data_IF_344953420204
#
_entry.id   IF_344953420204
#
_cell.length_a   1.000
_cell.length_b   1.000
_cell.length_c   1.000
_cell.angle_alpha   90.00
_cell.angle_beta   90.00
_cell.angle_gamma   90.00
#
_symmetry.space_group_name_H-M   'P 1'
#
loop_
_entity.id
_entity.type
_entity.pdbx_description
1 polymer ?
#
# COMPACT_ATOMS: atom_id res chain seq x y z
N UNK A 1 6.60 6.58 0.97
CA UNK A 1 6.03 5.25 1.29
C UNK A 1 4.72 5.65 2.34
N UNK A 2 5.05 6.58 3.23
CA UNK A 2 3.87 7.11 4.62
C UNK A 2 2.01 7.57 3.48
N UNK A 3 2.14 7.92 2.29
CA UNK A 3 1.26 8.56 2.24
C UNK A 3 0.52 7.34 1.37
N UNK A 4 1.24 6.09 0.96
CA UNK A 4 0.75 5.06 0.78
C UNK A 4 0.12 4.07 1.52
N UNK A 5 0.88 3.99 2.99
CA UNK A 5 0.82 3.34 3.47
C UNK A 5 -0.62 2.81 4.29
N UNK A 6 -1.80 3.61 5.02
CA UNK A 6 -2.94 3.69 5.15
C UNK A 6 -3.75 3.23 4.21
N UNK A 7 -3.55 3.60 2.57
CA UNK A 7 -4.33 3.69 1.68
C UNK A 7 -4.12 1.86 1.03
N UNK A 8 -3.02 1.52 1.51
CA UNK A 8 -2.77 0.27 0.75
C UNK A 8 -2.55 -1.12 1.82
N UNK A 9 -1.62 -0.67 2.42
CA UNK A 9 -1.35 -1.71 3.68
C UNK A 9 -2.27 -1.65 4.59
N UNK A 10 -2.49 -0.86 5.18
CA UNK A 10 -3.58 -0.55 6.30
C UNK A 10 -5.20 -1.16 5.97
N UNK A 11 -5.34 -0.78 4.70
CA UNK A 11 -6.48 -1.12 4.34
C UNK A 11 -6.78 -2.64 4.09
N UNK A 12 -5.19 -3.26 3.05
CA UNK A 12 -5.56 -4.59 2.76
C UNK A 12 -5.21 -5.45 4.58
N UNK A 13 -4.33 -5.11 5.43
CA UNK A 13 -4.86 -5.72 6.52
C UNK A 13 -5.79 -5.76 6.94
N UNK A 14 -6.81 -4.94 7.49
CA UNK A 14 -8.26 -4.52 8.08
C UNK A 14 -9.07 -5.74 6.59
N UNK A 15 -8.78 -5.78 5.64
CA UNK A 15 -9.43 -6.69 4.89
C UNK A 15 -9.56 -7.70 5.54
N UNK A 16 -8.22 -8.07 5.32
CA UNK A 16 -7.71 -9.62 5.69
C UNK A 16 -7.76 -10.38 6.63
N UNK A 17 -8.36 -9.63 7.89
CA UNK A 17 -8.41 -9.81 9.14
C UNK A 17 -10.38 -9.86 8.95
N UNK A 18 -11.10 -8.85 8.77
CA UNK A 18 -12.39 -9.11 8.74
C UNK A 18 -12.97 -10.10 7.49
N UNK A 19 -12.29 -10.05 6.66
CA UNK A 19 -12.51 -11.53 6.00
C UNK A 19 -12.12 -12.61 6.19
N UNK A 20 -11.17 -13.04 6.80
CA UNK A 20 -11.03 -14.35 7.68
C UNK A 20 -10.12 -15.03 6.13
N UNK A 21 -8.97 -13.90 5.54
CA UNK A 21 -8.02 -14.22 4.49
C UNK A 21 -7.48 -14.78 5.47
N UNK A 22 -6.67 -14.22 6.40
CA UNK A 22 -5.53 -14.72 6.89
C UNK A 22 -6.29 -14.96 8.07
N UNK A 23 -5.91 -15.87 9.03
CA UNK A 23 -6.40 -16.73 10.25
C UNK A 23 -5.03 -16.89 11.39
N UNK A 24 -5.46 -16.90 12.41
CA UNK A 24 -4.42 -17.21 13.58
C UNK A 24 -3.23 -18.50 12.63
N UNK A 25 -3.69 -19.42 12.15
CA UNK A 25 -3.24 -20.94 11.61
C UNK A 25 -1.86 -20.52 10.53
N UNK A 26 -2.49 -19.35 10.19
CA UNK A 26 -1.44 -18.83 8.55
C UNK A 26 -0.28 -17.87 9.49
N UNK A 27 0.36 -17.86 10.87
CA UNK A 27 1.30 -17.76 11.55
C UNK A 27 2.01 -18.35 11.97
N UNK A 28 3.51 -18.36 12.54
CA UNK A 28 4.49 -19.00 12.88
C UNK A 28 5.03 -18.64 13.99
N UNK A 29 5.15 -19.27 14.86
CA UNK A 29 5.83 -17.97 16.69
C UNK A 29 7.19 -18.45 16.20
N UNK A 30 8.40 -17.82 16.37
CA UNK A 30 9.95 -18.56 16.63
C UNK A 30 9.90 -18.98 17.83
N UNK A 31 10.14 -20.11 18.75
CA UNK A 31 10.16 -20.35 19.97
C UNK A 31 10.87 -19.53 20.73
N UNK A 32 12.41 -19.27 20.12
CA UNK A 32 13.21 -18.87 20.78
C UNK A 32 12.99 -17.32 20.82
N UNK A 33 12.88 -16.55 19.92
CA UNK A 33 12.99 -14.94 19.37
C UNK A 33 11.39 -14.68 20.02
N UNK A 34 10.39 -15.19 19.90
CA UNK A 34 9.08 -14.80 20.01
C UNK A 34 8.54 -14.41 18.74
N UNK A 35 9.38 -14.15 17.47
CA UNK A 35 8.53 -13.67 16.22
C UNK A 35 7.79 -14.53 15.23
N UNK A 36 7.11 -13.46 15.22
CA UNK A 36 6.04 -14.05 14.09
C UNK A 36 5.83 -13.45 13.29
N UNK A 37 5.69 -14.83 12.13
CA UNK A 37 5.79 -14.64 10.58
C UNK A 37 4.47 -15.16 10.21
N UNK A 38 4.23 -14.93 8.79
CA UNK A 38 3.37 -15.34 7.86
C UNK A 38 4.34 -16.99 7.56
N UNK A 39 3.17 -18.09 7.65
CA UNK A 39 3.11 -19.06 6.61
C UNK A 39 3.66 -18.79 5.39
N UNK A 40 4.38 -20.01 4.25
CA UNK A 40 4.57 -19.80 2.66
C UNK A 40 2.88 -19.31 2.18
N UNK A 41 1.84 -20.00 2.63
CA UNK A 41 1.10 -19.83 1.95
C UNK A 41 0.23 -18.36 2.60
N UNK A 42 0.08 -18.03 3.67
CA UNK A 42 -0.23 -17.13 4.57
C UNK A 42 0.38 -15.83 3.42
N UNK A 43 1.75 -15.83 3.61
CA UNK A 43 2.88 -14.70 2.43
C UNK A 43 1.82 -14.31 1.54
N UNK A 44 1.95 -15.84 0.84
CA UNK A 44 1.45 -16.02 -1.17
C UNK A 44 0.07 -15.27 -0.59
N UNK A 45 -0.80 -15.40 -0.11
CA UNK A 45 -1.89 -14.78 0.02
C UNK A 45 -1.99 -13.22 0.39
N UNK A 46 -1.24 -12.73 0.97
CA UNK A 46 -0.90 -11.20 1.42
C UNK A 46 -0.18 -10.50 0.23
N UNK A 47 0.38 -11.07 -0.21
CA UNK A 47 1.14 -10.77 -1.40
C UNK A 47 0.36 -10.86 -2.54
N UNK A 48 -0.61 -11.63 -2.97
CA UNK A 48 -1.52 -11.15 -3.79
C UNK A 48 -2.24 -10.47 -3.93
N UNK A 49 -3.11 -10.11 -2.62
CA UNK A 49 -3.92 -8.79 -2.14
C UNK A 49 -3.41 -7.76 -2.16
N UNK A 50 -2.30 -7.68 -1.71
CA UNK A 50 -1.13 -6.38 -2.30
C UNK A 50 -1.35 -6.09 -3.45
N UNK A 51 -0.81 -6.85 -4.57
CA UNK A 51 -0.59 -7.10 -5.64
C UNK A 51 -1.83 -6.10 -5.99
N UNK A 52 -2.77 -7.11 -6.21
CA UNK A 52 -4.54 -6.67 -6.57
C UNK A 52 -4.90 -5.19 -5.90
N UNK A 53 -4.44 -4.86 -4.74
CA UNK A 53 -4.83 -3.36 -4.70
C UNK A 53 -4.11 -2.35 -4.95
N UNK A 54 -2.73 -2.83 -5.51
CA UNK A 54 -1.43 -1.75 -6.00
C UNK A 54 -2.21 -1.74 -7.65
N UNK A 55 -3.43 -2.50 -8.18
CA UNK A 55 -3.24 -1.79 -9.21
C UNK A 55 -4.94 -1.67 -9.24
N UNK A 56 -5.96 -1.95 -7.74
CA UNK A 56 -7.21 -1.15 -8.14
C UNK A 56 -6.83 0.63 -8.29
N UNK A 57 -7.96 0.80 -9.07
CA UNK A 57 -8.31 2.11 -9.68
C UNK A 57 -9.01 3.43 -8.69
N UNK A 58 -8.28 4.59 -8.72
CA UNK A 58 -9.08 5.14 -8.12
C UNK A 58 -8.82 7.07 -8.67
N UNK A 59 -9.49 8.33 -8.23
CA UNK A 59 -9.29 9.19 -8.79
C UNK A 59 -8.22 10.24 -8.24
N UNK A 60 -6.90 10.88 -8.77
CA UNK A 60 -6.31 11.03 -7.88
C UNK A 60 -6.64 12.79 -7.47
N UNK A 61 -6.48 13.32 -6.26
CA UNK A 61 -7.23 14.70 -6.27
C UNK A 61 -5.82 15.18 -7.57
N UNK A 62 -5.31 15.66 -7.32
CA UNK A 62 -3.90 16.58 -7.77
C UNK A 62 -4.36 16.72 -9.25
N UNK A 63 -3.76 15.02 -10.16
CA UNK A 63 -3.85 15.17 -11.67
C UNK A 63 -5.81 15.03 -12.21
N UNK A 64 -6.68 15.09 -11.00
CA UNK A 64 -7.81 14.85 -11.58
C UNK A 64 -8.54 13.93 -12.49
N UNK A 65 -7.33 13.18 -12.84
CA UNK A 65 -7.65 11.61 -13.78
C UNK A 65 -7.76 10.35 -13.17
N UNK A 66 -7.97 9.39 -13.39
CA UNK A 66 -7.92 7.83 -12.96
C UNK A 66 -6.66 7.09 -12.98
N UNK A 67 -6.33 6.27 -11.92
CA UNK A 67 -4.95 5.54 -12.10
C UNK A 67 -5.33 5.10 -11.29
N UNK A 68 -4.32 3.89 -11.40
CA UNK A 68 -4.13 2.46 -10.58
C UNK A 68 -3.64 3.15 -9.17
N UNK A 69 -3.04 2.56 -7.82
CA UNK A 69 -1.86 2.95 -7.00
C UNK A 69 -0.84 2.57 -7.30
N UNK A 70 -0.46 1.44 -7.89
CA UNK A 70 1.07 1.68 -8.78
C UNK A 70 1.47 2.18 -9.49
N UNK A 71 0.61 3.18 -10.49
CA UNK A 71 0.74 4.44 -11.20
C UNK A 71 1.16 5.54 -10.21
N UNK A 72 0.26 5.85 -9.16
CA UNK A 72 -0.13 7.05 -7.96
C UNK A 72 1.26 6.97 -7.36
N UNK A 73 2.31 6.06 -7.56
CA UNK A 73 3.77 6.19 -7.01
C UNK A 73 5.07 6.54 -7.74
N UNK A 74 4.32 6.39 -9.31
CA UNK A 74 5.23 7.05 -10.35
C UNK A 74 4.62 8.29 -10.29
N UNK A 75 3.84 8.98 -10.31
CA UNK A 75 3.26 10.22 -10.17
C UNK A 75 3.25 11.07 -8.89
N UNK A 76 3.28 10.21 -7.58
CA UNK A 76 4.36 11.10 -6.37
C UNK A 76 5.23 11.28 -6.57
N UNK A 77 6.82 10.48 -7.03
CA UNK A 77 7.96 10.06 -7.69
C UNK A 77 8.18 11.41 -8.20
N UNK A 78 6.95 11.61 -9.11
CA UNK A 78 7.47 12.98 -10.39
C UNK A 78 7.10 13.87 -9.67
N UNK A 79 6.11 14.04 -8.88
CA UNK A 79 5.90 15.61 -8.22
C UNK A 79 7.20 15.88 -7.15
N UNK A 80 7.49 14.78 -6.49
CA UNK A 80 8.57 14.97 -5.61
C UNK A 80 9.53 15.48 -6.41
N UNK A 81 10.00 15.53 -7.44
CA UNK A 81 11.30 15.36 -8.32
C UNK A 81 11.14 16.86 -8.97
N UNK A 82 9.97 17.34 -9.23
CA UNK A 82 9.59 18.55 -9.68
C UNK A 82 9.77 20.05 -8.71
N UNK A 83 9.04 19.33 -7.57
CA UNK A 83 9.35 20.44 -6.65
C UNK A 83 10.98 20.55 -6.49
N UNK A 84 11.87 19.25 -5.71
CA UNK A 84 13.24 19.58 -6.12
C UNK A 84 14.15 20.12 -7.09
N UNK A 85 13.52 20.14 -8.50
CA UNK A 85 13.86 20.81 -9.31
C UNK A 85 13.70 22.07 -9.38
N UNK A 86 12.70 22.97 -8.51
CA UNK A 86 12.14 24.11 -8.01
C UNK A 86 11.26 24.36 -9.48
N UNK A 87 10.51 23.62 -9.97
CA UNK A 87 9.42 23.81 -11.09
C UNK A 87 8.35 24.02 -10.25
N UNK A 88 8.18 23.44 -8.88
CA UNK A 88 6.97 23.69 -8.28
C UNK A 88 7.23 24.33 -7.19
N UNK A 89 6.35 25.22 -6.46
CA UNK A 89 6.95 25.85 -5.21
C UNK A 89 6.51 24.89 -4.25
N UNK A 90 5.85 24.24 -4.15
CA UNK A 90 5.47 22.45 -3.02
C UNK A 90 4.97 21.31 -4.03
N UNK A 91 5.52 20.51 -3.08
CA UNK A 91 5.57 19.35 -2.91
C UNK A 91 3.09 18.55 -2.53
N UNK A 92 2.86 18.24 -3.41
CA UNK A 92 1.06 17.96 -3.20
C UNK A 92 1.37 16.91 -3.08
N UNK A 93 1.48 16.25 -1.73
CA UNK A 93 0.96 15.09 -1.14
C UNK A 93 -0.22 14.48 -1.49
N UNK A 94 -0.24 12.66 -1.83
CA UNK A 94 -1.48 12.18 -1.75
C UNK A 94 -2.36 11.98 -0.62
N UNK A 95 -3.80 12.84 -0.73
CA UNK A 95 -4.45 12.86 0.56
C UNK A 95 -5.88 12.48 -0.12
N UNK A 96 -6.57 11.48 0.19
CA UNK A 96 -7.17 10.88 0.17
C UNK A 96 -8.86 11.41 0.80
N UNK A 97 -10.04 11.97 0.85
CA UNK A 97 -11.22 11.87 1.52
C UNK A 97 -12.26 10.99 1.92
#
# INVERSE_FOLDING_TARGET
MEEFRPLIVDAIVLSTLNKQLLTPADFVTEPLSSAVSLTPEGRKTFLRLYGQKKQSEFKHPVMGRKCTYQEAFELQARLLAKYLMGETEKYPPLVLK
#
